data_IF_098160634863
#
_entry.id   IF_098160634863
#
_cell.length_a   1.000
_cell.length_b   1.000
_cell.length_c   1.000
_cell.angle_alpha   90.00
_cell.angle_beta   90.00
_cell.angle_gamma   90.00
#
_symmetry.space_group_name_H-M   'P 1'
#
loop_
_entity.id
_entity.type
_entity.pdbx_description
1 polymer ?
#
# COMPACT_ATOMS: atom_id res chain seq x y z
N UNK A 1 17.83 5.60 -6.24
CA UNK A 1 17.67 5.73 -5.07
C UNK A 1 16.42 5.00 -5.22
N UNK A 2 15.43 4.99 -6.40
CA UNK A 2 15.02 3.55 -6.48
C UNK A 2 15.17 2.15 -6.30
N UNK A 3 15.20 1.01 -5.85
CA UNK A 3 15.49 -0.02 -5.63
C UNK A 3 16.88 -0.69 -5.26
N UNK A 4 17.52 0.94 -4.42
CA UNK A 4 18.28 0.96 -3.26
C UNK A 4 17.95 1.53 -2.01
N UNK A 5 17.60 2.63 -2.06
CA UNK A 5 17.12 3.60 -0.46
C UNK A 5 15.10 3.59 -0.94
N UNK A 6 14.71 3.12 -1.68
CA UNK A 6 13.83 3.21 -1.91
C UNK A 6 12.99 2.45 -2.67
N UNK A 7 12.19 1.23 -1.79
CA UNK A 7 11.54 0.06 -2.46
C UNK A 7 9.93 0.34 -2.59
N UNK A 8 9.43 0.04 -4.23
CA UNK A 8 7.89 -0.07 -4.44
C UNK A 8 7.34 -1.77 -4.60
N UNK A 9 7.00 -2.21 -3.85
CA UNK A 9 5.92 -3.25 -4.08
C UNK A 9 4.74 -2.78 -4.84
N UNK A 10 4.58 -3.56 -6.12
CA UNK A 10 3.40 -3.18 -6.51
C UNK A 10 2.10 -4.27 -6.34
N UNK A 11 1.09 -4.17 -6.65
CA UNK A 11 -0.09 -4.90 -6.85
C UNK A 11 0.16 -6.39 -6.98
N UNK A 12 0.71 -6.25 -8.44
CA UNK A 12 0.83 -7.79 -8.95
C UNK A 12 2.23 -7.78 -8.43
N UNK A 13 3.27 -9.19 -8.22
CA UNK A 13 4.20 -9.34 -7.92
C UNK A 13 4.96 -9.81 -9.47
N UNK A 14 3.65 -10.46 -10.25
CA UNK A 14 4.92 -11.11 -11.65
C UNK A 14 4.93 -9.59 -12.31
N UNK A 15 4.33 -8.10 -11.61
CA UNK A 15 4.77 -7.61 -12.82
C UNK A 15 6.44 -6.41 -12.70
N UNK A 16 6.53 -7.00 -11.03
CA UNK A 16 7.40 -6.26 -10.76
C UNK A 16 8.66 -7.31 -11.41
N UNK A 17 8.14 -8.47 -12.03
CA UNK A 17 9.49 -9.26 -12.28
C UNK A 17 9.74 -9.83 -13.97
N UNK A 18 10.94 -9.54 -14.13
CA UNK A 18 11.05 -9.99 -15.46
C UNK A 18 10.96 -11.24 -16.20
N UNK A 19 9.86 -11.18 -16.95
CA UNK A 19 9.57 -12.69 -17.78
C UNK A 19 10.33 -13.96 -18.90
N UNK A 20 11.52 -12.69 -18.68
CA UNK A 20 12.78 -13.68 -18.87
C UNK A 20 13.88 -13.85 -18.27
N UNK A 21 13.73 -14.01 -17.03
CA UNK A 21 14.54 -14.41 -15.81
C UNK A 21 14.39 -15.15 -15.32
N UNK A 22 14.66 -16.56 -14.79
CA UNK A 22 14.40 -17.33 -13.82
C UNK A 22 14.49 -16.50 -12.20
N UNK A 23 13.83 -16.98 -11.06
CA UNK A 23 13.37 -16.55 -10.38
C UNK A 23 15.07 -16.21 -9.37
N UNK A 24 15.94 -17.72 -9.47
CA UNK A 24 16.95 -17.48 -9.26
C UNK A 24 18.17 -16.19 -9.63
N UNK A 25 17.67 -15.63 -11.12
CA UNK A 25 18.80 -14.49 -11.36
C UNK A 25 18.33 -13.46 -11.80
N UNK A 26 16.81 -13.46 -10.88
CA UNK A 26 16.52 -11.76 -10.00
C UNK A 26 17.04 -11.60 -8.89
N UNK A 27 17.71 -12.48 -8.09
CA UNK A 27 18.21 -12.69 -6.99
C UNK A 27 19.65 -12.32 -7.02
N UNK A 28 20.20 -12.93 -8.21
CA UNK A 28 21.94 -13.03 -8.27
C UNK A 28 21.92 -11.70 -8.73
N UNK A 29 21.01 -11.02 -9.48
CA UNK A 29 21.41 -9.37 -10.04
C UNK A 29 21.17 -8.52 -8.99
N UNK A 30 19.79 -8.59 -8.13
CA UNK A 30 20.03 -7.75 -6.71
C UNK A 30 20.83 -7.81 -5.79
N UNK A 31 21.72 -9.15 -5.26
CA UNK A 31 22.82 -9.48 -5.10
C UNK A 31 24.38 -8.92 -5.11
N UNK A 32 24.17 -9.20 -6.51
CA UNK A 32 25.39 -8.20 -7.47
C UNK A 32 25.19 -6.95 -6.87
N UNK A 33 24.09 -6.10 -7.46
CA UNK A 33 23.90 -4.39 -7.15
C UNK A 33 24.39 -4.26 -5.79
N UNK A 34 23.71 -4.87 -5.09
CA UNK A 34 23.84 -4.36 -3.63
C UNK A 34 25.56 -5.08 -3.13
N UNK A 35 26.27 -5.24 -3.80
CA UNK A 35 27.76 -5.87 -3.51
C UNK A 35 27.97 -7.12 -2.51
N UNK A 36 27.06 -8.03 -2.48
CA UNK A 36 26.86 -8.97 -1.77
C UNK A 36 28.17 -9.82 -2.36
N UNK A 37 29.12 -10.64 -1.26
CA UNK A 37 29.65 -11.48 -1.53
C UNK A 37 29.15 -12.87 -2.50
N UNK A 38 30.08 -13.37 -3.65
CA UNK A 38 29.63 -13.85 -4.38
C UNK A 38 29.48 -15.79 -3.76
N UNK A 39 30.35 -15.85 -2.86
CA UNK A 39 30.22 -16.99 -2.07
C UNK A 39 29.11 -17.41 -1.28
N UNK A 40 28.32 -15.93 -0.21
CA UNK A 40 27.22 -16.32 0.19
C UNK A 40 25.43 -16.43 -0.29
N UNK A 41 25.88 -16.38 -1.52
CA UNK A 41 24.41 -16.05 -2.32
C UNK A 41 23.29 -16.64 -2.20
N UNK A 42 23.81 -18.24 -1.50
CA UNK A 42 22.69 -19.32 -1.57
C UNK A 42 21.99 -19.03 -0.94
N UNK A 43 23.28 -18.68 0.87
CA UNK A 43 22.90 -18.84 1.76
C UNK A 43 21.54 -17.83 1.99
N UNK A 44 22.08 -16.46 1.69
CA UNK A 44 21.34 -15.51 1.80
C UNK A 44 19.72 -15.76 0.66
N UNK A 45 19.82 -16.53 -0.10
CA UNK A 45 18.60 -16.24 -1.07
C UNK A 45 17.86 -17.42 0.01
N UNK A 46 18.40 -18.87 0.49
CA UNK A 46 17.31 -19.39 1.47
C UNK A 46 16.85 -18.42 2.62
N UNK A 47 17.96 -17.78 3.10
CA UNK A 47 17.05 -17.21 4.18
C UNK A 47 16.12 -16.07 3.98
N UNK A 48 16.02 -15.41 2.65
CA UNK A 48 14.89 -14.69 2.41
C UNK A 48 14.11 -15.08 2.18
N UNK A 49 13.55 -16.06 0.94
CA UNK A 49 12.79 -17.28 0.97
C UNK A 49 12.46 -17.74 2.30
N UNK A 50 13.00 -18.32 3.08
CA UNK A 50 12.68 -18.66 4.24
C UNK A 50 11.54 -17.50 4.96
N UNK A 51 12.06 -16.38 5.15
CA UNK A 51 11.60 -15.57 5.87
C UNK A 51 10.14 -14.81 5.07
N UNK A 52 9.77 -15.29 4.28
CA UNK A 52 8.51 -15.31 3.33
C UNK A 52 7.86 -16.61 3.60
N UNK A 53 8.15 -17.48 3.63
CA UNK A 53 6.92 -18.85 3.87
C UNK A 53 7.10 -19.63 2.99
N UNK A 54 8.45 -19.74 1.91
CA UNK A 54 8.70 -20.53 0.71
C UNK A 54 9.51 -21.46 0.97
N UNK A 55 9.28 -22.76 1.78
CA UNK A 55 10.12 -23.68 1.78
C UNK A 55 10.81 -24.63 1.03
N UNK A 56 10.25 -24.57 -0.29
CA UNK A 56 10.48 -25.47 -0.99
C UNK A 56 11.22 -25.01 -2.35
N UNK A 57 11.48 -24.31 -1.79
CA UNK A 57 12.72 -22.62 -2.58
C UNK A 57 13.78 -23.12 -3.82
N UNK A 58 14.43 -24.39 -3.69
CA UNK A 58 15.20 -24.87 -4.82
C UNK A 58 14.17 -25.44 -6.30
N UNK A 59 13.18 -25.48 -5.98
CA UNK A 59 12.62 -25.37 -7.33
C UNK A 59 12.05 -24.67 -8.14
N UNK A 60 11.57 -23.69 -7.08
CA UNK A 60 10.94 -22.46 -7.55
C UNK A 60 12.17 -21.28 -8.34
N UNK A 61 13.24 -21.59 -7.51
CA UNK A 61 14.36 -20.65 -7.90
C UNK A 61 15.00 -21.01 -9.72
N UNK A 62 14.63 -22.25 -10.04
CA UNK A 62 14.78 -22.54 -11.70
C UNK A 62 13.24 -21.85 -12.26
N UNK A 63 12.26 -21.75 -11.88
CA UNK A 63 11.08 -21.11 -12.71
C UNK A 63 10.97 -19.72 -12.79
N UNK A 64 10.30 -19.48 -14.09
CA UNK A 64 10.33 -17.97 -14.44
C UNK A 64 9.12 -17.79 -14.03
N UNK A 65 8.72 -16.35 -13.92
CA UNK A 65 7.26 -15.83 -12.75
C UNK A 65 5.72 -16.37 -13.25
N UNK A 66 6.02 -16.53 -14.75
CA UNK A 66 5.02 -17.54 -15.43
C UNK A 66 4.29 -18.73 -14.83
N UNK A 67 5.51 -19.40 -14.21
CA UNK A 67 5.31 -20.21 -13.88
C UNK A 67 4.24 -20.58 -12.48
N UNK A 68 4.48 -19.79 -11.74
CA UNK A 68 4.34 -19.41 -10.55
C UNK A 68 3.10 -19.16 -10.22
N UNK A 69 2.59 -18.65 -8.85
CA UNK A 69 1.17 -18.51 -8.37
C UNK A 69 1.60 -16.63 -8.66
N UNK A 70 0.14 -15.67 -8.34
CA UNK A 70 0.49 -14.63 -8.07
C UNK A 70 1.22 -14.14 -6.72
N UNK A 71 0.37 -15.35 -5.85
CA UNK A 71 0.99 -15.17 -4.18
C UNK A 71 2.20 -15.25 -3.98
N UNK A 72 2.93 -16.59 -4.75
CA UNK A 72 4.01 -16.30 -4.45
C UNK A 72 5.26 -16.05 -5.53
N UNK A 73 5.20 -15.05 -6.41
CA UNK A 73 5.37 -14.12 -7.47
C UNK A 73 5.78 -13.02 -6.13
N UNK A 74 4.55 -12.76 -5.50
CA UNK A 74 4.55 -11.48 -4.06
C UNK A 74 5.43 -11.50 -3.51
N UNK A 75 5.09 -12.86 -2.54
CA UNK A 75 6.30 -13.28 -1.62
C UNK A 75 7.42 -13.00 -2.03
N UNK A 76 7.83 -13.65 -3.31
CA UNK A 76 9.12 -13.55 -4.24
C UNK A 76 9.84 -12.21 -4.06
N UNK A 77 8.82 -11.07 -4.61
CA UNK A 77 9.22 -9.75 -4.75
C UNK A 77 9.16 -8.74 -3.38
N UNK A 78 8.47 -9.34 -2.33
CA UNK A 78 9.09 -9.34 -0.50
C UNK A 78 10.18 -9.56 -0.41
N UNK A 79 10.29 -10.54 -0.75
CA UNK A 79 11.96 -11.36 -0.54
C UNK A 79 13.15 -10.93 -1.15
N UNK A 80 13.01 -10.38 -2.55
CA UNK A 80 13.76 -9.73 -3.11
C UNK A 80 14.43 -8.48 -2.63
N UNK A 81 13.10 -7.67 -2.23
CA UNK A 81 13.19 -6.33 -2.14
C UNK A 81 13.82 -6.12 -0.32
N UNK A 82 13.70 -7.21 0.29
CA UNK A 82 14.51 -7.33 1.56
C UNK A 82 16.27 -7.40 1.39
N UNK A 83 16.93 -8.06 0.46
CA UNK A 83 17.84 -7.39 -0.23
C UNK A 83 18.58 -6.85 0.11
N UNK A 84 17.52 -5.24 -0.02
CA UNK A 84 18.27 -4.00 -0.23
C UNK A 84 18.15 -3.44 1.43
N UNK A 85 19.18 -2.33 1.45
CA UNK A 85 18.66 -1.35 3.39
C UNK A 85 17.90 -0.34 2.42
N UNK A 86 16.74 -0.69 2.80
CA UNK A 86 15.67 0.44 1.98
C UNK A 86 15.04 1.11 3.51
N UNK A 87 15.52 3.06 2.99
CA UNK A 87 15.19 3.81 4.43
C UNK A 87 13.45 4.06 4.02
N UNK A 88 12.98 3.46 2.61
CA UNK A 88 11.49 3.44 2.61
C UNK A 88 10.69 2.88 1.60
N UNK A 89 9.71 2.52 1.88
CA UNK A 89 9.19 1.00 1.82
C UNK A 89 7.63 1.61 1.08
N UNK A 90 7.67 1.48 -0.34
CA UNK A 90 6.23 1.88 -1.16
C UNK A 90 5.02 0.68 -1.30
N UNK A 91 4.22 0.21 -1.06
CA UNK A 91 3.15 -0.87 -0.90
C UNK A 91 2.06 -0.48 -1.28
N UNK A 92 2.05 -0.81 -2.72
CA UNK A 92 0.62 -0.53 -3.56
C UNK A 92 -0.46 -1.60 -3.44
N UNK A 93 -1.56 -1.66 -3.83
CA UNK A 93 -2.63 -2.40 -3.34
C UNK A 93 -2.70 -3.61 -2.96
N UNK A 94 -1.14 -4.59 -2.30
CA UNK A 94 -0.45 -5.65 -2.17
C UNK A 94 -1.78 -6.60 -1.60
N UNK A 95 -2.60 -6.24 -1.06
CA UNK A 95 -4.07 -6.62 -0.15
C UNK A 95 -4.76 -7.04 -0.87
N UNK A 96 -4.90 -6.84 -2.06
CA UNK A 96 -6.28 -6.77 -2.72
C UNK A 96 -6.30 -8.64 -3.50
N UNK A 97 -7.92 -8.66 -3.09
CA UNK A 97 -8.23 -9.98 -3.20
C UNK A 97 -7.73 -11.26 -2.04
N UNK A 98 -7.27 -11.17 -1.13
CA UNK A 98 -6.67 -12.17 -0.20
C UNK A 98 -7.99 -11.88 1.37
N UNK A 99 -7.82 -13.02 1.52
CA UNK A 99 -8.73 -12.74 3.25
C UNK A 99 -8.30 -11.70 3.75
N UNK A 100 -8.96 -11.51 5.07
CA UNK A 100 -8.27 -10.59 6.32
C UNK A 100 -7.46 -10.92 7.14
N UNK A 101 -7.11 -11.70 7.72
CA UNK A 101 -6.20 -12.41 8.07
C UNK A 101 -4.55 -12.37 7.46
N UNK A 102 -5.06 -12.77 5.88
CA UNK A 102 -3.15 -12.67 5.10
C UNK A 102 -2.96 -11.48 4.77
N UNK A 103 -4.07 -10.30 5.17
CA UNK A 103 -3.47 -8.95 4.92
C UNK A 103 -3.00 -8.47 5.85
N UNK A 104 -3.00 -8.70 7.05
CA UNK A 104 -2.41 -8.35 8.43
C UNK A 104 -1.20 -8.79 8.57
N UNK A 105 -1.37 -10.68 8.12
CA UNK A 105 0.44 -11.35 8.20
C UNK A 105 0.94 -10.57 6.98
N UNK A 106 0.80 -9.81 6.06
CA UNK A 106 1.78 -9.68 4.85
C UNK A 106 2.07 -8.33 5.71
N UNK A 107 1.16 -7.40 6.02
CA UNK A 107 1.37 -6.07 6.82
C UNK A 107 2.50 -6.15 8.08
N UNK A 108 2.42 -7.31 8.35
CA UNK A 108 2.86 -7.67 9.78
C UNK A 108 4.80 -8.14 9.00
N UNK A 109 4.64 -9.29 8.00
CA UNK A 109 6.07 -9.08 6.93
C UNK A 109 6.91 -8.14 7.11
N UNK A 110 6.24 -7.16 6.47
CA UNK A 110 6.66 -6.10 5.68
C UNK A 110 7.05 -5.14 7.17
N UNK A 111 6.65 -5.13 8.57
CA UNK A 111 7.24 -4.64 9.33
C UNK A 111 8.45 -5.22 10.03
N UNK A 112 8.52 -6.74 9.73
CA UNK A 112 9.48 -7.61 10.37
C UNK A 112 10.17 -7.73 9.83
N UNK A 113 10.58 -7.49 8.21
CA UNK A 113 11.83 -7.31 7.39
C UNK A 113 12.19 -5.96 6.83
N UNK A 114 11.18 -4.45 7.29
CA UNK A 114 11.50 -3.59 7.70
C UNK A 114 11.61 -2.86 8.65
N UNK A 115 12.15 -3.08 10.07
CA UNK A 115 11.63 -2.43 10.86
C UNK A 115 11.93 -1.33 11.37
N UNK A 116 12.85 -0.41 10.55
CA UNK A 116 13.59 0.94 10.25
C UNK A 116 13.07 1.49 9.39
N UNK A 117 12.87 1.34 8.19
CA UNK A 117 12.03 1.79 6.95
C UNK A 117 10.72 2.56 7.21
N UNK A 118 10.67 3.84 6.70
CA UNK A 118 9.82 4.17 6.51
C UNK A 118 8.37 3.80 5.78
N UNK A 119 7.49 3.50 5.87
CA UNK A 119 6.45 2.95 4.90
C UNK A 119 5.16 3.47 4.58
N UNK A 120 4.95 3.35 3.59
CA UNK A 120 3.44 3.86 2.43
C UNK A 120 2.83 2.99 1.90
N UNK A 121 1.70 2.36 2.96
CA UNK A 121 0.65 1.50 2.32
C UNK A 121 -0.31 2.96 1.19
N UNK A 122 -0.32 2.48 -0.22
CA UNK A 122 -1.34 2.62 -1.10
C UNK A 122 -2.53 1.31 -0.89
N UNK A 123 -3.44 2.47 -0.61
CA UNK A 123 -4.65 1.12 -0.34
C UNK A 123 -6.51 1.76 -0.06
N UNK A 124 -7.15 1.12 -0.69
CA UNK A 124 -8.78 0.97 -0.08
C UNK A 124 -9.21 0.25 0.83
N UNK A 125 -8.21 -0.46 1.36
CA UNK A 125 -8.55 -1.09 2.84
C UNK A 125 -8.37 -0.75 3.86
N UNK A 126 -9.30 -0.64 4.54
CA UNK A 126 -9.72 0.58 6.21
C UNK A 126 -9.13 -0.66 7.48
N UNK A 127 -8.90 -2.46 6.75
CA UNK A 127 -8.28 -2.80 8.26
C UNK A 127 -6.82 -2.42 7.78
N UNK A 128 -6.35 -2.44 6.91
CA UNK A 128 -4.83 -1.77 6.60
C UNK A 128 -4.57 -0.24 7.22
N UNK A 129 -5.56 0.14 6.85
CA UNK A 129 -5.48 1.91 7.15
C UNK A 129 -5.45 1.82 8.88
N UNK A 130 -6.43 1.37 9.17
CA UNK A 130 -6.04 0.73 11.13
C UNK A 130 -5.04 0.99 11.51
N UNK A 131 -3.97 0.07 11.33
CA UNK A 131 -2.31 -0.03 11.51
C UNK A 131 -1.45 0.91 11.17
N UNK A 132 -2.35 1.69 10.39
CA UNK A 132 -0.90 2.72 10.43
C UNK A 132 -0.89 3.96 11.46
N UNK A 133 0.20 4.38 11.51
CA UNK A 133 0.44 5.34 12.39
C UNK A 133 -0.64 7.15 12.16
N UNK A 134 -0.28 6.87 10.64
CA UNK A 134 -1.17 8.77 10.01
C UNK A 134 -2.16 7.91 8.71
N UNK A 135 -2.52 8.40 8.45
CA UNK A 135 -3.58 8.22 7.13
C UNK A 135 -4.25 9.67 6.41
N UNK A 136 -4.41 9.12 5.02
CA UNK A 136 -4.10 10.58 3.71
C UNK A 136 -5.48 10.08 3.13
N UNK A 137 -6.67 10.88 3.10
CA UNK A 137 -7.74 10.64 2.52
C UNK A 137 -7.53 11.05 1.46
N UNK A 138 -7.59 10.19 0.17
CA UNK A 138 -7.63 11.36 -1.54
C UNK A 138 -8.92 10.88 -2.17
N UNK A 139 -9.43 11.97 -2.73
CA UNK A 139 -10.39 11.49 -3.78
C UNK A 139 -9.90 11.88 -5.10
N UNK A 140 -9.88 11.69 -5.97
CA UNK A 140 -9.64 11.92 -7.47
C UNK A 140 -8.45 13.12 -7.53
N UNK A 141 -6.89 12.52 -7.03
CA UNK A 141 -6.12 13.17 -6.81
C UNK A 141 -6.36 14.43 -5.59
N UNK A 142 -7.10 14.67 -5.18
CA UNK A 142 -7.33 15.63 -4.47
C UNK A 142 -7.39 15.00 -2.81
N UNK A 143 -6.54 15.65 -1.62
CA UNK A 143 -6.82 15.42 -0.13
C UNK A 143 -7.82 16.18 0.24
N UNK A 144 -8.73 14.92 1.17
CA UNK A 144 -9.86 15.39 1.75
C UNK A 144 -9.19 15.60 3.22
N UNK A 145 -8.78 14.96 3.61
CA UNK A 145 -8.38 14.59 4.97
C UNK A 145 -7.13 13.46 5.37
N UNK A 146 -6.16 14.10 6.96
CA UNK A 146 -5.11 13.47 6.74
C UNK A 146 -4.75 13.91 8.58
N UNK A 147 -4.32 12.81 8.97
CA UNK A 147 -3.87 13.14 10.49
C UNK A 147 -3.77 11.73 10.73
N UNK A 148 -3.34 10.78 12.26
CA UNK A 148 -3.49 10.08 13.06
C UNK A 148 -4.52 8.88 12.80
N UNK A 149 -4.11 7.87 12.20
CA UNK A 149 -5.26 6.75 11.85
C UNK A 149 -6.57 6.57 12.72
N UNK A 150 -6.24 6.41 13.46
CA UNK A 150 -6.80 6.35 14.85
C UNK A 150 -8.69 7.25 14.82
N UNK A 151 -7.60 8.45 14.82
CA UNK A 151 -8.29 9.97 15.00
C UNK A 151 -9.61 10.26 13.85
N UNK A 152 -8.73 10.13 12.64
CA UNK A 152 -9.26 10.52 11.73
C UNK A 152 -10.60 9.41 11.15
N UNK A 153 -9.84 7.79 10.99
CA UNK A 153 -11.20 6.91 11.01
C UNK A 153 -12.10 7.12 12.30
N UNK A 154 -12.05 6.96 13.92
CA UNK A 154 -13.16 7.13 14.68
C UNK A 154 -14.09 8.22 14.34
N UNK A 155 -13.17 10.06 14.21
CA UNK A 155 -14.25 11.01 14.30
C UNK A 155 -13.61 11.92 13.07
N UNK A 156 -14.16 11.32 11.58
CA UNK A 156 -13.80 12.02 10.54
C UNK A 156 -14.38 13.45 10.78
N UNK A 157 -13.34 14.35 10.05
CA UNK A 157 -14.16 15.61 9.65
C UNK A 157 -14.83 16.23 8.29
N UNK A 158 -14.05 15.30 7.27
CA UNK A 158 -14.41 15.35 6.01
C UNK A 158 -15.73 14.72 5.74
N UNK A 159 -16.77 15.52 4.71
CA UNK A 159 -17.89 14.72 4.44
C UNK A 159 -17.63 13.39 3.89
N UNK A 160 -16.22 13.52 2.98
CA UNK A 160 -16.09 11.97 2.23
C UNK A 160 -15.90 11.34 2.80
N UNK A 161 -14.52 11.44 3.89
CA UNK A 161 -14.40 10.29 4.72
C UNK A 161 -15.58 10.00 5.39
N UNK A 162 -16.81 10.53 6.00
CA UNK A 162 -17.87 10.49 6.62
C UNK A 162 -18.12 9.44 5.82
N UNK A 163 -18.31 9.26 4.85
CA UNK A 163 -19.73 8.94 3.66
C UNK A 163 -18.70 7.64 3.71
N UNK A 164 -17.16 7.56 3.24
CA UNK A 164 -16.38 6.49 3.51
C UNK A 164 -16.68 5.58 3.70
N UNK A 165 -16.65 5.57 5.48
CA UNK A 165 -16.63 4.90 6.45
C UNK A 165 -18.27 4.39 6.33
N UNK A 166 -19.06 5.24 6.38
CA UNK A 166 -20.62 4.59 6.41
C UNK A 166 -20.46 3.72 5.42
N UNK A 167 -20.25 3.65 4.14
CA UNK A 167 -20.23 2.24 3.54
C UNK A 167 -19.34 0.86 3.76
N UNK A 168 -18.81 1.13 4.92
CA UNK A 168 -17.99 -0.14 5.15
C UNK A 168 -19.30 -1.50 6.01
N UNK A 169 -19.42 -2.58 5.72
CA UNK A 169 -19.99 -3.65 5.96
C UNK A 169 -20.49 -3.34 7.31
N UNK A 170 -19.53 -3.14 7.82
CA UNK A 170 -19.30 -3.29 9.71
C UNK A 170 -20.26 -1.85 10.52
N UNK A 171 -20.51 -1.00 9.40
CA UNK A 171 -21.21 0.36 9.62
C UNK A 171 -22.71 0.78 8.38
N UNK A 172 -22.88 -0.35 8.09
CA UNK A 172 -24.47 -0.51 7.33
C UNK A 172 -24.55 0.02 5.83
N UNK A 173 -23.47 -0.47 5.29
CA UNK A 173 -23.77 -0.30 3.65
C UNK A 173 -23.75 0.94 3.17
N UNK A 174 -24.32 1.59 3.85
CA UNK A 174 -24.91 2.99 3.20
C UNK A 174 -24.20 3.22 1.71
N UNK A 175 -24.29 3.17 0.84
CA UNK A 175 -23.94 3.33 -0.59
C UNK A 175 -24.17 4.69 -0.87
N UNK A 176 -22.78 5.30 -1.29
CA UNK A 176 -22.74 6.22 -2.30
C UNK A 176 -22.96 6.38 -3.14
N UNK A 177 -24.33 7.45 -4.14
CA UNK A 177 -24.35 7.39 -5.30
C UNK A 177 -23.16 7.95 -6.47
N UNK A 178 -23.16 6.49 -7.24
CA UNK A 178 -22.39 6.89 -8.01
C UNK A 178 -22.62 8.32 -8.92
N UNK A 179 -22.31 9.40 -9.19
CA UNK A 179 -22.17 10.58 -9.57
C UNK A 179 -21.12 10.81 -9.90
N UNK A 180 -21.32 11.39 -11.60
CA UNK A 180 -20.17 11.82 -12.50
C UNK A 180 -19.21 13.00 -11.79
N UNK A 181 -17.90 12.78 -11.78
CA UNK A 181 -17.26 13.56 -11.70
C UNK A 181 -17.29 14.99 -12.15
N UNK A 182 -18.17 16.11 -11.69
CA UNK A 182 -17.54 17.35 -12.04
C UNK A 182 -16.04 17.85 -12.23
N UNK A 183 -15.35 18.36 -13.31
CA UNK A 183 -13.78 19.47 -13.01
C UNK A 183 -14.25 20.21 -11.95
N UNK A 184 -14.46 20.51 -10.72
CA UNK A 184 -14.66 21.69 -9.79
C UNK A 184 -13.50 21.42 -8.89
N UNK A 185 -13.18 21.91 -7.70
CA UNK A 185 -12.58 22.13 -6.70
C UNK A 185 -12.67 21.08 -5.50
N UNK A 186 -14.02 20.49 -5.09
CA UNK A 186 -14.25 19.39 -4.22
C UNK A 186 -14.84 18.72 -5.47
N UNK A 187 -14.10 17.20 -5.28
CA UNK A 187 -14.43 16.28 -6.20
C UNK A 187 -15.33 15.20 -5.37
N UNK A 188 -16.23 15.79 -4.49
CA UNK A 188 -17.35 15.21 -3.79
C UNK A 188 -17.94 16.43 -3.41
N UNK A 189 -18.69 17.07 -4.48
CA UNK A 189 -19.19 18.24 -4.15
C UNK A 189 -20.58 17.82 -4.79
N UNK A 190 -21.05 16.80 -5.73
CA UNK A 190 -22.37 16.40 -6.22
C UNK A 190 -22.74 15.08 -5.07
N UNK A 191 -22.00 14.81 -4.41
CA UNK A 191 -22.88 13.73 -3.64
C UNK A 191 -22.79 13.74 -2.16
N UNK A 192 -22.40 15.16 -1.92
CA UNK A 192 -22.11 15.86 -0.33
C UNK A 192 -23.32 16.64 0.21
N UNK A 193 -23.85 16.00 1.01
CA UNK A 193 -25.38 16.77 1.18
C UNK A 193 -24.88 18.25 2.04
N UNK A 194 -24.01 18.90 2.18
CA UNK A 194 -23.63 19.70 3.18
C UNK A 194 -23.16 20.83 2.41
N UNK A 195 -23.20 20.58 0.73
CA UNK A 195 -22.33 21.20 -0.24
C UNK A 195 -22.55 22.93 -0.47
N UNK A 196 -21.96 23.47 -0.16
CA UNK A 196 -22.32 25.12 -0.74
C UNK A 196 -21.38 25.49 -2.05
N UNK A 197 -22.05 26.48 -2.43
CA UNK A 197 -21.82 26.89 -3.85
C UNK A 197 -20.06 27.30 -3.92
N UNK A 198 -19.09 27.70 -3.00
CA UNK A 198 -18.13 28.21 -2.81
C UNK A 198 -17.33 26.60 -3.04
N UNK A 199 -18.07 25.31 -2.89
CA UNK A 199 -16.93 24.22 -2.63
C UNK A 199 -16.60 23.86 -4.66
N UNK A 200 -17.00 24.66 -5.63
CA UNK A 200 -16.95 24.78 -6.73
C UNK A 200 -15.89 25.56 -7.38
N UNK A 201 -15.41 26.44 -6.03
CA UNK A 201 -14.56 27.81 -6.76
C UNK A 201 -13.38 27.04 -6.03
N UNK A 202 -13.19 27.06 -4.53
CA UNK A 202 -12.38 26.37 -3.73
C UNK A 202 -12.64 25.68 -2.15
N UNK A 203 -11.61 25.19 -1.68
CA UNK A 203 -11.56 25.06 -0.32
C UNK A 203 -10.79 25.52 0.54
N UNK A 204 -11.50 25.21 1.37
CA UNK A 204 -10.55 26.01 2.80
C UNK A 204 -9.83 24.59 3.57
N UNK A 205 -8.05 24.77 3.89
CA UNK A 205 -7.59 24.36 4.44
C UNK A 205 -7.95 24.21 6.09
N UNK A 206 -8.47 23.59 6.89
CA UNK A 206 -8.94 23.61 8.56
C UNK A 206 -8.04 22.54 9.17
N UNK A 207 -8.01 22.94 10.37
CA UNK A 207 -6.83 21.98 11.21
C UNK A 207 -7.76 22.11 12.29
N UNK A 208 -7.67 20.74 13.34
CA UNK A 208 -7.95 20.66 14.72
C UNK A 208 -6.47 19.70 14.87
N UNK A 209 -5.85 19.99 16.08
CA UNK A 209 -4.49 19.05 16.27
C UNK A 209 -3.56 18.84 15.14
N UNK A 210 -3.80 17.31 15.23
CA UNK A 210 -3.21 16.88 14.29
C UNK A 210 -3.64 16.15 12.68
N UNK A 211 -4.94 16.71 12.83
CA UNK A 211 -5.89 16.49 11.82
C UNK A 211 -5.88 17.60 10.74
N UNK A 212 -5.81 17.44 9.25
CA UNK A 212 -6.19 18.58 8.90
C UNK A 212 -7.20 17.87 7.79
N UNK A 213 -8.05 18.69 7.22
CA UNK A 213 -9.11 18.50 5.95
C UNK A 213 -9.10 19.59 5.21
N UNK A 214 -10.07 19.62 4.00
CA UNK A 214 -10.25 20.31 3.43
C UNK A 214 -11.37 20.35 2.38
N UNK A 215 -11.99 21.30 3.43
CA UNK A 215 -13.58 21.30 2.68
C UNK A 215 -14.27 23.02 3.57
N UNK A 216 -15.14 23.28 2.88
CA UNK A 216 -16.38 24.70 3.21
C UNK A 216 -17.30 24.22 4.28
N UNK A 217 -17.77 22.99 4.60
CA UNK A 217 -18.51 22.65 5.56
C UNK A 217 -17.78 23.27 6.97
N UNK A 218 -19.06 23.70 8.05
CA UNK A 218 -18.21 24.45 9.40
C UNK A 218 -18.47 23.25 10.18
#
# INVERSE_FOLDING_TARGET
>A
LLGSKIIYIPQSGKDALSPNLTIKKHFINILKRNKYKKKDFNNIIAEKLNNVEISNYEEILNKYPFEISGGTAQKIVIALSSCSSASLIIADEMTNGIAEKEKIEKFNLIDRLFPTAGKIYITHDISIAKLCDDILVLNHGKTMEQGPAKKVLTNPHHPYTKALLSSLPENGLNTIPLLSYLKGYCPFYQRCQNRKDKCLISFKKKQLDKIVWYCNYD
#
